data_IF_240098467634
#
_entry.id   IF_240098467634
#
_cell.length_a   1.000
_cell.length_b   1.000
_cell.length_c   1.000
_cell.angle_alpha   90.00
_cell.angle_beta   90.00
_cell.angle_gamma   90.00
#
_symmetry.space_group_name_H-M   'P 1'
#
loop_
_entity.id
_entity.type
_entity.pdbx_description
1 polymer ?
#
# COMPACT_ATOMS: atom_id res chain seq x y z
N UNK A 1 13.99 -0.80 20.83
CA UNK A 1 13.12 -0.13 22.03
C UNK A 1 12.15 -0.83 22.55
N UNK A 2 11.91 -0.62 23.91
CA UNK A 2 10.86 -1.49 24.37
C UNK A 2 9.89 -0.21 25.44
N UNK A 3 8.70 -0.27 24.77
CA UNK A 3 7.88 0.96 25.37
C UNK A 3 6.30 0.15 25.62
N UNK A 4 5.68 0.53 26.29
CA UNK A 4 4.34 -0.25 26.86
C UNK A 4 3.53 0.83 26.15
N UNK A 5 2.41 0.33 25.72
CA UNK A 5 1.32 1.21 24.74
C UNK A 5 0.18 0.44 25.43
N UNK A 6 -0.96 1.35 25.13
CA UNK A 6 -2.62 1.10 25.76
C UNK A 6 -3.33 1.05 24.43
N UNK A 7 -3.93 0.03 24.94
CA UNK A 7 -5.19 -0.48 23.80
C UNK A 7 -6.26 -1.31 24.11
N UNK A 8 -7.40 -1.40 23.71
CA UNK A 8 -8.61 -1.80 23.99
C UNK A 8 -8.21 -3.62 23.97
N UNK A 9 -8.95 -3.92 24.47
CA UNK A 9 -9.40 -4.98 25.18
C UNK A 9 -9.59 -6.14 23.46
N UNK A 10 -10.25 -5.41 22.84
CA UNK A 10 -10.63 -6.29 21.65
C UNK A 10 -9.33 -6.36 20.91
N UNK A 11 -8.13 -5.16 20.69
CA UNK A 11 -7.19 -4.65 20.04
C UNK A 11 -6.25 -6.08 20.42
N UNK A 12 -6.21 -6.17 21.81
CA UNK A 12 -5.48 -6.93 22.54
C UNK A 12 -5.45 -8.87 22.64
N UNK A 13 -7.01 -8.99 22.33
CA UNK A 13 -7.28 -10.23 22.04
C UNK A 13 -7.43 -10.60 20.46
N UNK A 14 -7.52 -9.55 19.34
CA UNK A 14 -6.73 -9.66 18.39
C UNK A 14 -5.64 -10.07 18.18
N UNK A 15 -4.51 -9.58 18.74
CA UNK A 15 -3.22 -9.80 18.80
C UNK A 15 -2.86 -10.58 19.40
N UNK A 16 -3.31 -11.24 20.15
CA UNK A 16 -3.14 -12.78 20.46
C UNK A 16 -3.56 -13.60 19.84
N UNK A 17 -4.44 -13.73 18.97
CA UNK A 17 -4.95 -14.81 18.16
C UNK A 17 -3.96 -14.30 16.98
N UNK A 18 -4.07 -13.34 16.36
CA UNK A 18 -3.01 -13.55 15.19
C UNK A 18 -1.66 -14.26 16.12
N UNK A 19 -0.88 -13.67 17.12
CA UNK A 19 0.42 -14.33 17.18
C UNK A 19 0.00 -15.61 17.40
N UNK A 20 -0.54 -16.21 18.10
CA UNK A 20 -0.89 -18.15 18.17
C UNK A 20 -0.85 -18.40 16.95
N UNK A 21 -1.48 -17.77 15.80
CA UNK A 21 -1.87 -18.13 14.29
C UNK A 21 -0.39 -18.64 13.47
N UNK A 22 0.19 -16.87 13.40
CA UNK A 22 1.33 -16.87 12.97
C UNK A 22 2.85 -17.18 13.64
N UNK A 23 2.33 -18.11 14.74
CA UNK A 23 3.93 -18.40 15.79
C UNK A 23 4.39 -17.41 15.69
N UNK A 24 4.11 -16.05 16.39
CA UNK A 24 5.13 -14.70 16.26
C UNK A 24 5.12 -14.63 17.81
N UNK A 25 5.65 -13.49 18.14
CA UNK A 25 5.48 -12.85 19.30
C UNK A 25 4.73 -11.59 19.35
N UNK A 26 3.70 -11.79 20.51
CA UNK A 26 2.91 -10.20 20.30
C UNK A 26 3.37 -9.16 19.75
N UNK A 27 4.21 -8.69 19.82
CA UNK A 27 5.22 -7.77 19.83
C UNK A 27 5.56 -7.67 18.31
N UNK A 28 5.87 -8.96 17.72
CA UNK A 28 5.81 -8.83 16.35
C UNK A 28 4.89 -8.11 15.40
N UNK A 29 3.44 -9.09 15.77
CA UNK A 29 1.71 -8.64 15.52
C UNK A 29 1.77 -7.11 15.30
N UNK A 30 2.14 -6.30 16.70
CA UNK A 30 1.91 -4.31 16.35
C UNK A 30 3.31 -3.74 15.66
N UNK A 31 4.43 -5.16 15.27
CA UNK A 31 5.28 -4.24 14.40
C UNK A 31 5.12 -4.44 13.27
N UNK A 32 4.36 -5.98 12.62
CA UNK A 32 3.59 -6.10 11.40
C UNK A 32 2.85 -4.84 10.83
N UNK A 33 1.99 -4.32 12.08
CA UNK A 33 1.24 -3.61 11.46
C UNK A 33 1.16 -2.15 11.88
N UNK A 34 2.25 -1.88 11.91
CA UNK A 34 2.70 -0.78 12.03
C UNK A 34 3.51 -0.51 10.29
N UNK A 35 4.52 -1.72 10.22
CA UNK A 35 5.08 -1.68 9.16
C UNK A 35 4.44 -1.65 7.72
N UNK A 36 3.07 -2.43 8.04
CA UNK A 36 1.83 -2.43 6.85
C UNK A 36 1.05 -1.19 6.63
N UNK A 37 0.83 -0.34 7.66
CA UNK A 37 0.61 1.05 7.52
C UNK A 37 1.30 1.99 7.08
N UNK A 38 2.70 2.05 7.15
CA UNK A 38 3.59 2.68 6.89
C UNK A 38 3.55 2.85 5.18
N UNK A 39 3.63 1.19 4.69
CA UNK A 39 3.57 0.80 3.49
C UNK A 39 2.65 1.66 2.53
N UNK A 40 1.10 1.54 3.41
CA UNK A 40 0.14 1.98 2.43
C UNK A 40 0.11 3.83 2.24
N UNK A 41 0.76 4.38 3.43
CA UNK A 41 0.69 5.63 3.76
C UNK A 41 1.87 6.58 2.56
N UNK A 42 2.88 5.24 2.31
CA UNK A 42 3.83 5.70 1.31
C UNK A 42 3.55 6.02 -0.15
N UNK A 43 2.50 4.75 -0.44
CA UNK A 43 2.60 4.73 -1.73
C UNK A 43 1.15 5.64 -2.12
N UNK A 44 -0.12 5.86 -0.98
CA UNK A 44 -0.73 7.12 -1.03
C UNK A 44 0.23 8.43 -1.23
N UNK A 45 1.11 8.62 -0.31
CA UNK A 45 2.00 9.72 -0.35
C UNK A 45 2.83 9.49 -2.31
N UNK A 46 3.49 8.60 -2.11
CA UNK A 46 3.86 8.91 -3.61
C UNK A 46 3.40 9.36 -4.68
N UNK A 47 1.96 8.84 -4.69
CA UNK A 47 0.99 8.71 -5.96
C UNK A 47 0.39 10.08 -5.77
N UNK A 48 -0.09 11.05 -4.77
CA UNK A 48 -0.23 12.10 -4.50
C UNK A 48 1.26 12.99 -4.96
N UNK A 49 2.04 12.47 -4.64
CA UNK A 49 3.48 13.68 -5.36
C UNK A 49 3.44 13.36 -6.88
N UNK A 50 3.61 12.16 -7.45
CA UNK A 50 3.27 12.19 -9.25
C UNK A 50 2.18 12.96 -9.58
N UNK A 51 0.87 13.02 -8.92
CA UNK A 51 0.01 14.05 -9.38
C UNK A 51 0.18 14.56 -9.55
N UNK A 52 1.01 14.91 -8.35
CA UNK A 52 0.81 17.00 -8.25
C UNK A 52 1.57 17.40 -9.75
N UNK A 53 3.11 16.74 -9.88
CA UNK A 53 3.91 17.08 -10.78
C UNK A 53 2.98 16.99 -12.36
N UNK A 54 1.96 15.69 -12.43
CA UNK A 54 1.52 15.34 -13.72
C UNK A 54 0.24 16.96 -13.55
N UNK A 55 0.08 17.21 -12.49
CA UNK A 55 -1.27 18.17 -13.07
C UNK A 55 -0.29 19.71 -13.18
N UNK A 56 1.02 19.58 -13.52
CA UNK A 56 2.19 20.96 -13.80
C UNK A 56 2.15 21.08 -15.11
N UNK A 57 2.36 19.48 -15.32
CA UNK A 57 3.20 19.05 -16.73
C UNK A 57 2.21 18.95 -17.40
N UNK A 58 2.48 18.84 -19.05
CA UNK A 58 1.48 18.34 -19.98
C UNK A 58 1.91 17.08 -20.16
N UNK A 59 0.93 16.14 -19.88
CA UNK A 59 1.35 14.97 -19.36
C UNK A 59 0.06 14.23 -20.52
N UNK A 60 -0.15 14.84 -22.00
CA UNK A 60 -0.56 14.60 -23.31
C UNK A 60 0.16 13.56 -23.98
N UNK A 61 -0.17 12.19 -24.00
CA UNK A 61 0.65 11.50 -24.88
C UNK A 61 0.52 11.75 -26.58
N UNK A 62 1.58 11.35 -27.20
CA UNK A 62 1.20 11.93 -28.75
C UNK A 62 0.18 11.10 -29.54
N UNK A 63 -1.47 11.50 -30.31
CA UNK A 63 -1.86 10.79 -30.40
C UNK A 63 -1.31 9.24 -31.38
N UNK A 64 -0.68 9.21 -31.95
CA UNK A 64 0.00 8.49 -32.99
C UNK A 64 0.22 7.50 -32.39
N UNK A 65 1.54 7.72 -31.36
CA UNK A 65 2.36 6.63 -30.09
C UNK A 65 1.05 6.03 -29.29
N UNK A 66 0.24 7.15 -29.29
CA UNK A 66 -1.12 6.23 -28.07
C UNK A 66 -1.68 4.81 -29.22
N UNK A 67 -2.32 5.40 -30.38
CA UNK A 67 -2.82 4.44 -31.22
C UNK A 67 -1.94 3.57 -31.78
N UNK A 68 -0.94 4.02 -31.79
CA UNK A 68 0.44 2.32 -32.16
C UNK A 68 0.69 1.51 -30.80
N UNK A 69 0.49 1.92 -29.49
CA UNK A 69 0.83 1.31 -28.28
C UNK A 69 -0.82 0.31 -28.38
N UNK A 70 -2.13 1.05 -28.42
CA UNK A 70 -3.39 0.24 -28.52
C UNK A 70 -3.62 -1.24 -29.38
N UNK A 71 -2.95 -0.75 -30.64
CA UNK A 71 -2.72 -1.60 -31.74
C UNK A 71 -1.79 -3.02 -30.87
N UNK A 72 -0.92 -2.69 -30.26
CA UNK A 72 0.45 -4.06 -29.56
C UNK A 72 -0.38 -4.58 -28.62
N UNK A 73 -1.22 -4.12 -27.86
CA UNK A 73 -2.12 -5.40 -26.91
C UNK A 73 -2.35 -6.15 -27.36
N UNK A 74 -2.37 -7.13 -27.44
CA UNK A 74 -2.93 -8.70 -27.65
C UNK A 74 -5.03 -8.24 -27.34
N UNK A 75 -5.81 -8.38 -28.11
CA UNK A 75 -7.06 -8.53 -27.88
C UNK A 75 -7.11 -9.51 -27.32
N UNK A 76 -7.56 -9.47 -26.16
CA UNK A 76 -8.44 -9.99 -25.08
C UNK A 76 -9.70 -10.23 -25.52
N UNK A 77 -10.04 -11.96 -25.32
CA UNK A 77 -11.54 -12.04 -25.61
C UNK A 77 -11.92 -12.01 -24.11
N UNK A 78 -12.21 -11.73 -22.93
CA UNK A 78 -12.75 -11.45 -22.05
C UNK A 78 -13.93 -11.76 -22.13
#
# INVERSE_FOLDING_TARGET
MKTAISVSDEVFELSEKLAKKLKVSRSRVFAMGVEKLAEEYEDEEIITNINKVCAKVDTSVDPVLFRMAMLSLPKDEW
#
